data_IF_496278475917
#
_entry.id   IF_496278475917
#
_cell.length_a   1.000
_cell.length_b   1.000
_cell.length_c   1.000
_cell.angle_alpha   90.00
_cell.angle_beta   90.00
_cell.angle_gamma   90.00
#
_symmetry.space_group_name_H-M   'P 1'
#
loop_
_entity.id
_entity.type
_entity.pdbx_description
1 polymer ?
#
# COMPACT_ATOMS: atom_id res chain seq x y z
N UNK A 1 -18.66 -4.72 -24.84
CA UNK A 1 -17.32 -3.94 -24.04
C UNK A 1 -15.94 -4.62 -25.04
N UNK A 2 -15.35 -5.74 -24.50
CA UNK A 2 -14.23 -5.76 -25.04
C UNK A 2 -13.62 -5.70 -26.51
N UNK A 3 -15.07 -6.10 -27.33
CA UNK A 3 -15.12 -6.48 -28.74
C UNK A 3 -15.34 -5.19 -29.19
N UNK A 4 -15.71 -4.08 -28.59
CA UNK A 4 -15.52 -2.31 -29.03
C UNK A 4 -14.75 -1.92 -28.64
N UNK A 5 -13.92 -2.31 -27.93
CA UNK A 5 -12.47 -1.68 -27.67
C UNK A 5 -11.70 -2.15 -28.93
N UNK A 6 -11.78 -3.32 -29.51
CA UNK A 6 -11.19 -4.21 -30.26
C UNK A 6 -11.25 -3.59 -31.63
N UNK A 7 -12.66 -3.64 -31.80
CA UNK A 7 -12.91 -2.85 -33.45
C UNK A 7 -12.36 -1.04 -33.01
N UNK A 8 -12.34 -0.50 -32.35
CA UNK A 8 -11.79 1.10 -32.07
C UNK A 8 -12.87 1.87 -31.83
N UNK A 9 -14.25 1.07 -31.67
CA UNK A 9 -15.67 1.83 -31.17
C UNK A 9 -15.86 2.42 -30.13
N UNK A 10 -14.82 2.01 -28.90
CA UNK A 10 -14.66 2.20 -27.81
C UNK A 10 -13.32 2.87 -27.44
N UNK A 11 -13.27 4.40 -27.04
CA UNK A 11 -11.98 5.01 -26.66
C UNK A 11 -11.64 4.63 -25.27
N UNK A 12 -10.31 4.99 -25.16
CA UNK A 12 -9.25 4.35 -23.92
C UNK A 12 -8.92 5.42 -23.69
N UNK A 13 -8.74 5.64 -22.33
CA UNK A 13 -8.33 6.68 -21.70
C UNK A 13 -6.94 6.14 -21.08
N UNK A 14 -6.68 5.26 -20.81
CA UNK A 14 -5.35 4.30 -20.15
C UNK A 14 -4.93 3.59 -21.16
N UNK A 15 -3.87 2.94 -20.97
CA UNK A 15 -2.88 1.55 -22.02
C UNK A 15 -3.17 0.65 -21.25
N UNK A 16 -3.21 -0.73 -21.72
CA UNK A 16 -3.17 -1.90 -21.30
C UNK A 16 -2.05 -2.03 -20.72
N UNK A 17 -0.70 -1.53 -20.97
CA UNK A 17 0.32 -2.12 -20.02
C UNK A 17 0.22 -0.96 -19.08
N UNK A 18 -0.81 -0.09 -18.43
CA UNK A 18 -0.65 0.95 -17.57
C UNK A 18 -2.25 0.02 -16.49
N UNK A 19 -2.83 -0.51 -17.04
CA UNK A 19 -3.84 -1.60 -16.28
C UNK A 19 -3.01 -2.27 -15.77
N UNK A 20 -2.38 -3.48 -16.38
CA UNK A 20 -1.54 -4.72 -16.06
C UNK A 20 -0.71 -4.03 -15.06
N UNK A 21 0.77 -3.33 -14.94
CA UNK A 21 1.56 -2.70 -14.15
C UNK A 21 0.54 -2.35 -13.30
N UNK A 22 -0.82 -1.82 -12.67
CA UNK A 22 -1.07 -0.86 -11.76
C UNK A 22 -2.14 -2.19 -10.72
N UNK A 23 -2.42 -3.35 -11.39
CA UNK A 23 -2.05 -4.67 -10.71
C UNK A 23 -1.51 -5.39 -9.59
N UNK A 24 0.17 -4.50 -9.82
CA UNK A 24 1.11 -5.08 -9.00
C UNK A 24 1.61 -3.88 -8.16
N UNK A 25 1.24 -2.37 -8.60
CA UNK A 25 2.06 -1.26 -7.99
C UNK A 25 1.01 -0.44 -8.17
N UNK A 26 0.45 -0.26 -6.53
CA UNK A 26 -0.38 0.91 -5.35
C UNK A 26 0.07 1.89 -6.01
N UNK A 27 -0.67 3.18 -6.28
CA UNK A 27 -0.30 4.39 -6.22
C UNK A 27 0.14 4.97 -5.07
N UNK A 28 1.78 5.20 -5.32
CA UNK A 28 2.92 5.61 -4.37
C UNK A 28 2.18 6.81 -3.44
N UNK A 29 1.12 8.17 -3.99
CA UNK A 29 1.00 8.87 -3.50
C UNK A 29 -0.36 8.63 -2.73
N UNK A 30 -0.91 7.51 -2.31
CA UNK A 30 -2.15 7.66 -1.30
C UNK A 30 -1.73 6.61 -0.28
N UNK A 31 -2.52 6.34 0.36
CA UNK A 31 -2.37 5.19 1.68
C UNK A 31 -2.51 3.61 1.05
N UNK A 32 -2.99 3.34 -0.28
CA UNK A 32 -3.25 2.44 -0.98
C UNK A 32 -1.86 1.85 -1.03
N UNK A 33 -0.65 2.61 -1.31
CA UNK A 33 0.62 1.92 -1.23
C UNK A 33 1.32 1.55 -0.21
N UNK A 34 1.39 1.70 1.22
CA UNK A 34 1.40 2.11 2.59
C UNK A 34 0.73 0.21 2.67
N UNK A 35 -0.50 0.21 2.21
CA UNK A 35 -1.51 -0.95 2.87
C UNK A 35 -0.66 -2.28 1.54
N UNK A 36 -0.65 -1.83 0.61
CA UNK A 36 -0.52 -2.70 -0.31
C UNK A 36 1.60 -3.53 -0.12
N UNK A 37 1.99 -2.49 -0.01
CA UNK A 37 3.58 -2.75 0.43
C UNK A 37 3.30 -3.28 1.70
N UNK A 38 2.96 -3.52 3.13
CA UNK A 38 2.50 -4.20 4.05
C UNK A 38 2.23 -5.53 3.80
N UNK A 39 0.90 -5.63 3.10
CA UNK A 39 0.63 -7.23 2.78
C UNK A 39 1.38 -7.69 1.90
N UNK A 40 1.97 -7.29 1.07
CA UNK A 40 3.10 -8.08 0.23
C UNK A 40 4.48 -8.31 1.06
N UNK A 41 4.61 -7.71 2.42
CA UNK A 41 5.92 -8.00 2.70
C UNK A 41 6.11 -8.62 4.33
N UNK A 42 4.47 -8.46 4.58
CA UNK A 42 4.30 -8.71 6.24
C UNK A 42 3.12 -9.19 6.63
N UNK A 43 2.47 -9.85 5.60
CA UNK A 43 1.36 -10.49 5.53
C UNK A 43 1.66 -11.31 6.96
N UNK A 44 1.86 -12.26 7.37
CA UNK A 44 1.97 -13.18 8.63
C UNK A 44 1.80 -12.46 9.87
N UNK A 45 2.23 -11.17 9.63
CA UNK A 45 2.27 -10.10 11.18
C UNK A 45 1.32 -9.06 10.82
N UNK A 46 0.30 -9.46 10.07
CA UNK A 46 -0.79 -8.76 9.36
C UNK A 46 -2.26 -9.27 10.67
N UNK A 47 -2.28 -8.76 11.61
CA UNK A 47 -3.75 -9.18 12.41
C UNK A 47 -5.02 -8.58 11.98
N UNK A 48 -4.88 -7.42 11.58
CA UNK A 48 -6.22 -6.89 10.82
C UNK A 48 -6.10 -5.63 9.74
N UNK A 49 -6.48 -5.38 8.36
CA UNK A 49 -6.43 -4.22 7.98
C UNK A 49 -7.41 -3.89 7.23
N UNK A 50 -7.85 -2.63 7.83
CA UNK A 50 -8.90 -1.93 7.09
C UNK A 50 -8.41 -0.31 6.21
N UNK A 51 -9.26 0.60 5.71
CA UNK A 51 -8.58 1.84 4.78
C UNK A 51 -8.04 2.91 5.52
N UNK A 52 -8.71 2.82 7.07
CA UNK A 52 -7.76 3.68 7.41
C UNK A 52 -6.96 3.07 8.71
N UNK A 53 -6.66 1.94 9.25
CA UNK A 53 -5.69 1.52 9.99
C UNK A 53 -4.55 0.13 9.47
N UNK A 54 -4.04 -0.39 9.97
CA UNK A 54 -3.56 -1.68 9.57
C UNK A 54 -3.27 -2.34 11.26
N UNK A 55 -3.33 -3.16 11.68
CA UNK A 55 -2.90 -3.73 12.86
C UNK A 55 -1.95 -4.58 12.78
N UNK A 56 -0.53 -4.82 13.40
CA UNK A 56 0.35 -5.72 13.40
C UNK A 56 0.39 -6.29 14.49
N UNK A 57 0.90 -7.69 14.39
CA UNK A 57 1.14 -8.40 15.51
C UNK A 57 2.64 -9.87 15.60
N UNK A 58 3.21 -9.24 16.35
CA UNK A 58 4.28 -10.28 16.70
C UNK A 58 4.32 -10.25 18.15
N UNK A 59 3.92 -12.24 18.16
CA UNK A 59 4.09 -12.66 19.80
C UNK A 59 2.88 -12.12 20.11
N UNK A 60 2.72 -11.17 21.77
CA UNK A 60 2.32 -10.81 22.49
C UNK A 60 2.49 -9.40 22.14
N UNK A 61 2.97 -8.91 21.44
CA UNK A 61 3.27 -7.16 21.16
C UNK A 61 1.88 -6.85 19.75
N UNK A 62 0.95 -6.13 19.96
CA UNK A 62 0.46 -5.54 19.02
C UNK A 62 0.64 -3.94 18.60
N UNK A 63 0.54 -3.67 17.11
CA UNK A 63 0.81 -2.31 16.83
C UNK A 63 0.36 -2.30 15.90
N UNK A 64 -0.87 -1.12 16.15
CA UNK A 64 -1.56 -0.16 15.14
C UNK A 64 -1.16 1.03 14.47
N UNK A 65 -1.07 0.94 13.25
CA UNK A 65 -0.67 1.92 11.98
C UNK A 65 -2.00 2.63 11.79
N UNK A 66 -2.60 3.91 12.22
CA UNK A 66 -3.50 4.46 11.77
C UNK A 66 -3.36 5.73 10.38
N UNK A 67 -4.31 5.60 9.28
CA UNK A 67 -3.91 5.94 8.09
C UNK A 67 -5.16 6.94 7.36
N UNK A 68 -5.43 7.77 8.32
CA UNK A 68 -6.22 9.03 7.99
C UNK A 68 -6.42 9.35 6.95
N UNK A 69 -5.01 10.12 6.48
CA UNK A 69 -4.68 10.49 5.39
C UNK A 69 -4.81 9.87 3.76
N UNK A 70 -6.17 10.12 3.19
CA UNK A 70 -6.23 9.21 1.99
C UNK A 70 -5.00 9.43 0.83
N UNK A 71 -4.49 10.78 0.38
CA UNK A 71 -3.11 11.07 -0.49
C UNK A 71 -2.36 12.23 0.32
N UNK A 72 -1.39 12.09 -0.53
CA UNK A 72 -0.62 13.24 -0.81
C UNK A 72 -0.61 13.91 1.03
N UNK A 73 0.44 13.44 1.48
CA UNK A 73 0.63 13.58 3.11
C UNK A 73 2.14 13.82 3.69
N UNK A 74 3.22 14.26 4.54
CA UNK A 74 4.56 14.17 4.62
C UNK A 74 4.46 12.84 5.25
N UNK A 75 3.47 12.32 6.65
CA UNK A 75 3.85 11.11 7.18
C UNK A 75 3.27 9.80 6.34
N UNK A 76 2.16 9.90 5.80
CA UNK A 76 2.10 9.12 4.37
C UNK A 76 3.53 8.73 4.06
N UNK A 77 4.13 9.88 3.11
CA UNK A 77 5.17 9.93 2.31
C UNK A 77 6.72 8.75 3.35
N UNK A 78 6.35 9.20 4.76
CA UNK A 78 7.35 8.76 5.88
C UNK A 78 7.07 7.16 5.77
N UNK A 79 5.89 7.09 5.82
CA UNK A 79 5.38 5.31 6.25
C UNK A 79 5.33 4.65 4.84
N UNK A 80 5.63 5.33 3.76
CA UNK A 80 5.75 4.71 2.39
C UNK A 80 7.59 4.25 2.33
N UNK A 81 7.94 5.25 2.95
CA UNK A 81 9.32 5.22 2.81
C UNK A 81 9.34 4.10 3.80
N UNK A 82 9.36 3.78 4.92
CA UNK A 82 9.35 3.33 5.72
C UNK A 82 8.91 1.58 4.95
N UNK A 83 8.06 1.36 4.62
CA UNK A 83 7.40 0.24 4.48
C UNK A 83 8.41 -0.12 2.89
N UNK A 84 8.97 0.88 2.15
CA UNK A 84 10.01 0.23 1.27
C UNK A 84 11.01 -0.62 1.36
N UNK A 85 11.69 0.21 2.41
CA UNK A 85 12.97 0.11 2.61
C UNK A 85 13.25 -0.75 4.11
N UNK A 86 12.67 -0.80 5.03
CA UNK A 86 13.05 -1.58 6.28
C UNK A 86 13.18 -3.29 5.54
N UNK A 87 14.41 -3.51 6.30
CA UNK A 87 14.45 -5.38 5.52
C UNK A 87 13.81 -6.02 6.13
N UNK A 88 13.70 -6.06 7.49
CA UNK A 88 12.58 -7.18 8.50
C UNK A 88 11.95 -6.49 8.97
N UNK A 89 10.66 -7.61 9.26
CA UNK A 89 9.80 -6.95 10.68
C UNK A 89 10.05 -5.61 11.67
N UNK A 90 11.15 -6.03 11.77
CA UNK A 90 11.73 -5.73 13.71
C UNK A 90 11.95 -4.15 13.02
N UNK A 91 13.07 -3.88 11.66
CA UNK A 91 13.17 -2.86 11.53
C UNK A 91 12.27 -2.09 11.10
N UNK A 92 11.01 -2.60 9.75
CA UNK A 92 10.17 -2.44 9.74
C UNK A 92 9.23 -1.20 10.55
N UNK A 93 8.86 -1.99 11.55
CA UNK A 93 8.02 -1.72 12.84
C UNK A 93 8.58 -0.52 13.61
N UNK A 94 9.75 -0.54 13.72
CA UNK A 94 10.72 0.72 14.53
C UNK A 94 10.68 1.78 13.71
N UNK A 95 11.05 1.93 12.50
CA UNK A 95 10.54 3.03 11.40
C UNK A 95 9.64 3.38 11.57
N UNK A 96 7.85 2.53 11.41
CA UNK A 96 7.01 2.90 12.05
C UNK A 96 6.82 3.86 13.01
N UNK A 97 7.34 3.76 13.93
CA UNK A 97 7.15 3.39 15.29
C UNK A 97 8.28 5.15 15.31
N UNK A 98 8.80 6.16 14.69
CA UNK A 98 9.37 7.07 14.89
C UNK A 98 8.69 7.65 14.34
N UNK A 99 7.96 7.59 13.57
CA UNK A 99 6.91 8.34 12.35
C UNK A 99 5.31 8.69 13.23
N UNK A 100 5.46 8.30 14.11
CA UNK A 100 4.41 8.64 15.21
C UNK A 100 4.60 8.91 16.22
#
# INVERSE_FOLDING_TARGET
YYELVRQGSARRVVAEGDIKTSIFSPPETTRAFFRGRAVARFNDEIYSIQWDEIVFTNGSQSRRVVLPEAAMNARLDALNHAARNGKDFSEFINAVSEID
#
